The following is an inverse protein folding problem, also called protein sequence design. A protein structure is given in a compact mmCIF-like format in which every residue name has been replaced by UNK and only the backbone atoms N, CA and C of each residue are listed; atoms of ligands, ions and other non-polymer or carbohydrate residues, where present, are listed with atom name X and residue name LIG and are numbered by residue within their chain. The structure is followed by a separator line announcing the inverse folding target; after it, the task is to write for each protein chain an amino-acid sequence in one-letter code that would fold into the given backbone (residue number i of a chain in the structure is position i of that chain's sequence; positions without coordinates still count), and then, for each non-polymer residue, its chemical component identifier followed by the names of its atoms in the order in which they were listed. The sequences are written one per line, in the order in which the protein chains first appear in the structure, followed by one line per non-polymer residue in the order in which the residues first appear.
data_IF_865231849179
#
_entry.id   IF_865231849179
#
_cell.length_a   1.000
_cell.length_b   1.000
_cell.length_c   1.000
_cell.angle_alpha   90.00
_cell.angle_beta   90.00
_cell.angle_gamma   90.00
#
_symmetry.space_group_name_H-M   'P 1'
#
loop_
_entity.id
_entity.type
_entity.pdbx_description
1 polymer ?
#
# COMPACT_ATOMS: atom_id res chain seq x y z
N UNK A 1 -6.16 4.41 1.19
CA UNK A 1 -6.37 5.28 0.82
C UNK A 1 -8.23 5.77 0.18
N UNK A 2 -8.76 6.60 0.74
CA UNK A 2 -10.26 6.97 0.05
C UNK A 2 -10.61 7.15 -1.51
N UNK A 3 -11.57 6.34 -1.81
CA UNK A 3 -12.21 6.48 -3.33
C UNK A 3 -11.83 7.87 -4.24
N UNK A 4 -11.91 9.44 -3.56
CA UNK A 4 -11.00 10.35 -4.14
C UNK A 4 -9.52 10.31 -4.23
N UNK A 5 -8.74 9.69 -3.42
CA UNK A 5 -7.38 9.51 -4.13
C UNK A 5 -7.37 8.46 -4.84
N UNK A 6 -8.20 7.62 -5.09
CA UNK A 6 -8.06 6.85 -6.43
C UNK A 6 -8.35 7.28 -7.61
N UNK A 7 -9.51 8.33 -7.35
CA UNK A 7 -9.74 9.22 -8.74
C UNK A 7 -8.40 9.91 -9.21
N UNK A 8 -7.85 10.67 -8.10
CA UNK A 8 -7.05 11.15 -8.47
C UNK A 8 -5.61 10.40 -9.55
N UNK A 9 -5.37 9.05 -8.34
CA UNK A 9 -4.57 8.17 -9.10
C UNK A 9 -4.46 7.68 -10.98
N UNK A 10 -6.19 7.75 -10.96
CA UNK A 10 -6.54 7.55 -12.37
C UNK A 10 -6.62 8.30 -13.25
N UNK A 11 -6.74 9.67 -12.57
CA UNK A 11 -6.34 11.12 -13.44
C UNK A 11 -5.00 11.12 -14.22
N UNK A 12 -4.04 11.29 -13.20
CA UNK A 12 -2.59 11.01 -13.50
C UNK A 12 -2.40 10.41 -14.49
N UNK A 13 -2.89 8.42 -14.39
CA UNK A 13 -2.75 7.65 -15.31
C UNK A 13 -3.12 7.79 -16.43
N UNK A 14 -4.32 8.54 -16.54
CA UNK A 14 -5.12 8.96 -18.04
C UNK A 14 -4.72 9.66 -18.62
N UNK A 15 -3.97 10.89 -17.68
CA UNK A 15 -2.85 12.17 -18.79
C UNK A 15 -1.52 11.48 -19.05
N UNK A 16 -1.52 10.18 -18.64
CA UNK A 16 0.10 9.63 -19.41
C UNK A 16 -0.07 8.98 -20.30
N UNK A 17 -1.50 8.18 -20.31
CA UNK A 17 -1.51 7.28 -21.69
C UNK A 17 -3.15 7.38 -21.68
N UNK A 18 -3.07 7.87 -23.22
CA UNK A 18 -4.57 7.95 -23.97
C UNK A 18 -5.54 7.19 -24.02
N UNK A 19 -5.11 5.92 -23.74
CA UNK A 19 -5.83 4.18 -24.15
C UNK A 19 -6.24 4.14 -22.72
N UNK A 20 -5.93 4.84 -21.73
CA UNK A 20 -6.31 4.50 -20.41
C UNK A 20 -7.85 4.75 -19.75
N UNK A 21 -8.45 3.73 -19.93
CA UNK A 21 -10.38 4.33 -19.94
C UNK A 21 -10.54 4.52 -18.29
N UNK A 22 -11.07 5.47 -18.16
CA UNK A 22 -11.68 5.26 -16.45
C UNK A 22 -12.98 5.27 -16.41
N UNK A 23 -13.69 3.88 -15.83
CA UNK A 23 -15.07 4.18 -15.23
C UNK A 23 -14.97 4.29 -13.77
N UNK A 24 -16.72 4.43 -13.26
CA UNK A 24 -16.76 4.26 -12.07
C UNK A 24 -16.52 2.88 -11.42
N UNK A 25 -16.85 1.87 -11.96
CA UNK A 25 -16.86 0.18 -11.58
C UNK A 25 -15.11 0.23 -11.52
N UNK A 26 -14.33 0.24 -12.56
CA UNK A 26 -12.88 0.32 -12.23
C UNK A 26 -12.70 1.23 -10.96
N UNK A 27 -12.73 2.06 -10.85
CA UNK A 27 -12.08 2.90 -9.63
C UNK A 27 -13.12 2.02 -8.05
N UNK A 28 -13.79 1.81 -8.21
CA UNK A 28 -14.42 1.13 -6.89
C UNK A 28 -13.72 -0.58 -7.27
N UNK A 29 -13.18 -0.97 -8.24
CA UNK A 29 -12.09 -2.01 -8.04
C UNK A 29 -10.97 -1.72 -7.33
N UNK A 30 -10.51 -0.60 -7.81
CA UNK A 30 -9.16 -0.32 -7.32
C UNK A 30 -8.81 0.28 -6.31
N UNK A 31 -10.27 1.10 -5.53
CA UNK A 31 -10.18 0.83 -4.20
C UNK A 31 -10.15 -0.01 -3.24
N UNK A 32 -10.82 -0.97 -3.67
CA UNK A 32 -10.96 -2.28 -2.50
C UNK A 32 -9.53 -2.64 -2.74
N UNK A 33 -8.93 -2.58 -3.50
CA UNK A 33 -7.26 -3.30 -3.46
C UNK A 33 -6.11 -2.34 -2.59
N UNK A 34 -6.86 -0.44 -2.95
CA UNK A 34 -5.63 0.23 -2.49
C UNK A 34 -6.30 0.92 -1.05
N UNK A 35 -7.30 0.78 -0.49
CA UNK A 35 -7.76 1.31 0.82
C UNK A 35 -7.08 0.72 2.11
N UNK A 36 -6.23 0.06 1.93
CA UNK A 36 -5.03 0.02 3.19
C UNK A 36 -4.29 0.44 2.62
N UNK A 37 -3.77 1.23 1.53
CA UNK A 37 -2.15 1.59 1.02
C UNK A 37 -2.21 2.83 1.65
N UNK A 38 -1.02 3.68 1.32
CA UNK A 38 -0.28 5.01 1.50
C UNK A 38 -0.84 5.89 0.59
N UNK A 39 -1.88 6.97 0.52
CA UNK A 39 -1.68 7.57 -1.08
C UNK A 39 -0.65 8.31 -1.38
N UNK A 40 0.57 8.42 -1.11
CA UNK A 40 1.43 9.32 -1.26
C UNK A 40 2.65 8.29 -1.64
N UNK A 41 2.79 7.04 -1.12
CA UNK A 41 3.89 5.87 -1.54
C UNK A 41 3.18 5.68 -3.25
N UNK A 42 1.59 5.37 -3.68
CA UNK A 42 0.79 4.82 -4.29
C UNK A 42 1.20 5.62 -5.56
N UNK A 43 0.95 6.87 -4.99
CA UNK A 43 1.40 8.33 -6.39
C UNK A 43 2.51 8.36 -6.66
N UNK A 44 3.52 8.14 -5.66
CA UNK A 44 5.27 7.90 -5.99
C UNK A 44 5.26 6.83 -7.03
N UNK A 45 4.69 5.75 -6.42
CA UNK A 45 4.95 4.33 -7.23
C UNK A 45 4.68 4.51 -9.10
N UNK A 46 3.56 5.31 -9.33
CA UNK A 46 2.51 5.91 -10.05
C UNK A 46 3.74 6.81 -10.87
N UNK A 47 4.26 7.80 -10.39
CA UNK A 47 5.01 9.04 -11.39
C UNK A 47 6.55 7.98 -11.92
N UNK A 48 6.70 7.10 -10.68
CA UNK A 48 7.73 6.48 -11.26
C UNK A 48 7.73 4.98 -12.58
N UNK A 49 6.43 5.08 -12.92
CA UNK A 49 5.73 3.79 -13.12
C UNK A 49 5.89 4.54 -14.88
N UNK A 50 4.84 5.82 -14.99
CA UNK A 50 4.56 6.90 -15.61
C UNK A 50 6.08 6.85 -16.25
N UNK A 51 7.41 7.21 -15.53
CA UNK A 51 8.47 8.09 -16.36
C UNK A 51 9.44 6.84 -16.78
N UNK A 52 9.16 5.49 -16.64
CA UNK A 52 10.10 4.44 -16.73
C UNK A 52 9.35 3.14 -17.88
N UNK A 53 7.72 2.75 -18.00
CA UNK A 53 7.04 2.15 -18.60
C UNK A 53 6.31 2.61 -19.78
N UNK A 54 6.42 2.14 -20.65
CA UNK A 54 5.40 2.51 -21.91
C UNK A 54 3.93 2.15 -21.60
N UNK A 55 3.84 1.21 -20.92
CA UNK A 55 2.37 0.32 -20.75
C UNK A 55 1.75 0.84 -19.05
N UNK A 56 0.27 1.82 -19.56
CA UNK A 56 -0.27 1.54 -18.21
C UNK A 56 0.19 0.94 -17.25
N UNK A 57 0.15 1.36 -15.75
CA UNK A 57 0.52 0.25 -14.32
C UNK A 57 -1.15 -0.51 -14.63
N UNK A 58 -0.68 -1.49 -13.73
CA UNK A 58 -1.58 -2.32 -13.27
C UNK A 58 -1.83 -2.15 -11.61
N UNK A 59 -2.85 -2.80 -11.13
CA UNK A 59 -2.80 -2.08 -9.39
C UNK A 59 -1.91 -2.68 -8.57
N UNK A 60 -0.80 -3.82 -9.31
CA UNK A 60 0.11 -4.86 -8.95
C UNK A 60 1.70 -3.87 -8.64
N UNK A 61 2.01 -3.06 -9.91
CA UNK A 61 2.58 -2.05 -10.08
C UNK A 61 3.30 -1.20 -8.77
N UNK A 62 1.55 -0.82 -8.38
CA UNK A 62 1.95 0.40 -7.67
C UNK A 62 1.26 -0.10 -6.19
N UNK A 63 0.66 -1.30 -5.99
CA UNK A 63 0.31 -1.47 -4.05
C UNK A 63 2.14 -1.55 -3.58
N UNK A 64 1.99 -1.27 -2.42
CA UNK A 64 3.05 -1.31 -1.26
C UNK A 64 2.89 -2.53 -0.89
N UNK A 65 3.65 -3.83 -1.22
CA UNK A 65 4.14 -5.13 -0.65
C UNK A 65 4.81 -4.99 0.36
N UNK A 66 3.25 -4.99 1.52
CA UNK A 66 4.11 -5.08 2.68
C UNK A 66 5.24 -6.29 2.93
N UNK A 67 5.88 -6.46 3.54
CA UNK A 67 7.13 -7.65 3.67
C UNK A 67 6.16 -8.38 4.98
N UNK A 68 6.15 -9.79 4.76
CA UNK A 68 4.96 -10.62 5.37
C UNK A 68 6.58 -10.96 6.40
N UNK A 69 6.20 -10.64 7.77
CA UNK A 69 7.24 -10.79 8.64
C UNK A 69 7.74 -12.09 8.49
N UNK A 70 8.87 -12.53 8.42
CA UNK A 70 9.21 -14.01 8.85
C UNK A 70 8.84 -14.60 9.79
N UNK A 71 8.58 -16.38 10.28
CA UNK A 71 8.53 -17.03 11.64
C UNK A 71 9.73 -16.34 12.37
N UNK A 72 10.34 -16.37 12.24
CA UNK A 72 12.02 -15.98 13.09
C UNK A 72 11.99 -14.72 13.64
N UNK A 73 11.14 -13.83 12.51
CA UNK A 73 10.81 -12.14 13.74
C UNK A 73 9.80 -12.18 14.63
N UNK A 74 8.86 -12.97 13.91
CA UNK A 74 7.47 -13.06 14.62
C UNK A 74 7.39 -13.34 16.13
N UNK A 75 8.57 -14.63 16.53
CA UNK A 75 8.88 -14.99 17.16
C UNK A 75 9.52 -15.22 18.19
N UNK A 76 10.59 -13.79 17.75
CA UNK A 76 11.93 -12.74 18.30
C UNK A 76 10.73 -11.44 19.08
N UNK A 77 9.90 -11.03 18.37
CA UNK A 77 9.34 -10.00 18.50
C UNK A 77 8.21 -10.00 19.63
N UNK A 78 7.49 -11.43 19.98
CA UNK A 78 6.39 -11.97 20.71
C UNK A 78 7.47 -12.24 21.73
N UNK A 79 8.52 -13.04 21.88
CA UNK A 79 9.70 -13.06 23.07
C UNK A 79 10.11 -11.96 23.98
N UNK A 80 10.52 -10.63 23.09
CA UNK A 80 10.96 -9.14 23.57
C UNK A 80 9.68 -8.78 24.41
N UNK A 81 8.23 -8.92 23.65
CA UNK A 81 7.08 -8.52 24.47
C UNK A 81 6.74 -9.27 25.46
N UNK A 82 7.22 -10.61 25.64
CA UNK A 82 6.63 -11.29 26.70
C UNK A 82 7.67 -11.32 28.49
N UNK A 83 8.94 -10.58 27.70
CA UNK A 83 9.74 -10.69 28.69
C UNK A 83 9.79 -8.85 29.12
N UNK A 84 9.69 -7.81 28.18
CA UNK A 84 8.74 -6.61 28.97
C UNK A 84 8.06 -6.75 29.41
N UNK A 85 6.18 -7.63 29.55
CA UNK A 85 5.81 -7.30 30.29
C UNK A 85 6.11 -8.39 31.87
N UNK A 86 7.19 -9.31 31.70
CA UNK A 86 7.40 -9.97 32.95
C UNK A 86 8.11 -8.71 34.13
N UNK A 87 8.85 -8.10 33.33
CA UNK A 87 9.76 -6.93 34.23
C UNK A 87 8.38 -5.16 34.48
N UNK A 88 7.72 -5.81 33.93
CA UNK A 88 6.74 -4.59 34.15
C UNK A 88 5.37 -5.28 35.23
N UNK A 89 5.33 -6.55 35.38
CA UNK A 89 4.72 -6.99 36.20
C UNK A 89 5.55 -7.11 37.41
N UNK A 90 6.54 -7.75 37.65
CA UNK A 90 7.54 -7.54 38.70
C UNK A 90 7.88 -6.30 39.28
N UNK A 91 7.72 -5.04 38.52
CA UNK A 91 7.87 -3.48 38.74
C UNK A 91 6.56 -3.27 40.20
N UNK A 92 5.35 -3.62 39.66
CA UNK A 92 4.31 -3.55 39.75
C UNK A 92 3.84 -4.15 41.12
N UNK A 93 4.66 -5.31 42.05
CA UNK A 93 4.49 -6.01 43.18
C UNK A 93 5.30 -5.18 44.00
#
# INVERSE_FOLDING_TARGET
MTREEVIQVFKVIAYAYSQFEVSSEKVNVWHKFLKDQNPATVMMKVERHIATEKFPPTIAEITEIKPKKSITQIQHEKMLAEHRAALERERSQ
#
